data_IF_799085802541
#
_entry.id   IF_799085802541
#
_cell.length_a   1.000
_cell.length_b   1.000
_cell.length_c   1.000
_cell.angle_alpha   90.00
_cell.angle_beta   90.00
_cell.angle_gamma   90.00
#
_symmetry.space_group_name_H-M   'P 1'
#
loop_
_entity.id
_entity.type
_entity.pdbx_description
1 polymer ?
#
# COMPACT_ATOMS: atom_id res chain seq x y z
N UNK A 1 -56.27 -12.97 17.56
CA UNK A 1 -54.55 -14.01 17.57
C UNK A 1 -54.45 -13.17 16.24
N UNK A 2 -53.49 -12.10 16.10
CA UNK A 2 -52.74 -12.12 14.58
C UNK A 2 -51.65 -12.36 14.55
N UNK A 3 -51.48 -13.36 13.24
CA UNK A 3 -50.14 -14.14 13.03
C UNK A 3 -49.31 -12.91 12.31
N UNK A 4 -47.89 -12.66 12.85
CA UNK A 4 -47.11 -11.68 12.37
C UNK A 4 -46.04 -12.79 11.31
N UNK A 5 -46.40 -12.06 9.80
CA UNK A 5 -45.59 -12.72 8.98
C UNK A 5 -43.69 -12.34 9.07
N UNK A 6 -42.58 -13.31 8.19
CA UNK A 6 -41.71 -13.11 8.58
C UNK A 6 -41.48 -11.64 7.57
N UNK A 7 -39.98 -10.93 8.10
CA UNK A 7 -39.62 -9.76 7.17
C UNK A 7 -38.85 -10.64 6.36
N UNK A 8 -38.65 -10.37 5.01
CA UNK A 8 -37.86 -10.72 4.28
C UNK A 8 -36.47 -9.88 3.73
N UNK A 9 -35.26 -10.65 4.12
CA UNK A 9 -33.87 -9.60 4.40
C UNK A 9 -33.99 -9.61 2.98
N UNK A 10 -33.55 -8.51 2.51
CA UNK A 10 -32.77 -8.23 0.70
C UNK A 10 -31.40 -8.28 1.32
N UNK A 11 -30.68 -9.66 0.62
CA UNK A 11 -29.15 -9.06 0.60
C UNK A 11 -28.63 -8.23 -0.62
N UNK A 12 -28.21 -7.12 -0.63
CA UNK A 12 -27.36 -6.40 -1.23
C UNK A 12 -26.80 -6.80 -1.71
N UNK A 13 -26.35 -7.44 -3.23
CA UNK A 13 -24.78 -7.74 -3.82
C UNK A 13 -24.46 -6.23 -3.97
N UNK A 14 -23.49 -5.90 -3.44
CA UNK A 14 -22.26 -5.15 -3.72
C UNK A 14 -21.56 -6.32 -4.83
N UNK A 15 -22.23 -5.48 -6.10
CA UNK A 15 -21.10 -5.27 -7.03
C UNK A 15 -20.12 -4.51 -6.92
N UNK A 16 -18.42 -5.37 -7.02
CA UNK A 16 -17.25 -4.25 -6.41
C UNK A 16 -17.19 -4.18 -8.22
N UNK A 17 -17.02 -3.28 -8.61
CA UNK A 17 -17.13 -2.36 -9.52
C UNK A 17 -15.45 -2.17 -10.02
N UNK A 18 -15.28 -3.11 -11.06
CA UNK A 18 -13.87 -3.56 -11.74
C UNK A 18 -12.96 -1.97 -11.74
N UNK A 19 -12.08 -1.13 -11.38
CA UNK A 19 -11.49 -0.24 -11.46
C UNK A 19 -10.88 -0.58 -13.01
N UNK A 20 -11.42 0.13 -13.81
CA UNK A 20 -10.75 0.53 -15.10
C UNK A 20 -9.31 1.83 -14.79
N UNK A 21 -8.15 1.19 -15.14
CA UNK A 21 -7.19 2.36 -14.58
C UNK A 21 -6.75 2.85 -16.19
N UNK A 22 -6.98 4.22 -15.81
CA UNK A 22 -6.65 5.05 -18.00
C UNK A 22 -5.30 4.93 -18.07
N UNK A 23 -5.67 4.56 -19.41
CA UNK A 23 -4.47 4.21 -20.36
C UNK A 23 -3.80 5.78 -20.60
N UNK A 24 -2.72 5.81 -20.93
CA UNK A 24 -2.14 6.76 -21.50
C UNK A 24 -2.66 6.85 -23.09
N UNK A 25 -3.24 7.57 -24.07
CA UNK A 25 -3.46 8.05 -25.35
C UNK A 25 -2.34 7.33 -26.24
N UNK A 26 -2.64 6.52 -27.48
CA UNK A 26 -2.57 5.42 -28.24
C UNK A 26 -1.19 6.40 -28.93
N UNK A 27 -0.92 7.51 -29.16
CA UNK A 27 0.17 7.78 -30.11
C UNK A 27 1.08 7.26 -30.02
N UNK A 28 1.70 7.26 -28.92
CA UNK A 28 3.08 6.69 -28.86
C UNK A 28 2.87 5.05 -28.56
N UNK A 29 3.09 4.02 -29.23
CA UNK A 29 2.80 2.81 -28.88
C UNK A 29 4.07 1.99 -27.47
N UNK A 30 3.96 1.31 -26.14
CA UNK A 30 5.08 0.86 -26.13
C UNK A 30 5.27 -0.63 -26.07
N UNK A 31 6.37 -0.42 -26.53
CA UNK A 31 6.95 -1.93 -27.34
C UNK A 31 8.50 -2.15 -26.47
N UNK A 32 8.28 -2.70 -25.22
CA UNK A 32 9.15 -3.02 -24.44
C UNK A 32 9.30 -4.57 -24.08
N UNK A 33 8.82 -5.40 -24.45
CA UNK A 33 8.56 -7.03 -24.74
C UNK A 33 7.23 -7.24 -23.97
N UNK A 34 6.39 -6.96 -23.43
CA UNK A 34 5.36 -6.79 -22.41
C UNK A 34 4.28 -6.62 -23.09
N UNK A 35 3.45 -7.85 -23.25
CA UNK A 35 2.20 -7.78 -23.43
C UNK A 35 1.35 -6.46 -23.01
N UNK A 36 0.61 -5.77 -23.44
CA UNK A 36 -0.93 -4.50 -23.00
C UNK A 36 -1.25 -5.09 -22.10
N UNK A 37 -1.91 -6.63 -21.98
CA UNK A 37 -2.67 -7.45 -20.98
C UNK A 37 -1.91 -7.27 -19.85
N UNK A 38 -0.46 -7.87 -19.60
CA UNK A 38 0.57 -8.28 -18.57
C UNK A 38 0.94 -6.92 -18.32
N UNK A 39 1.35 -5.85 -18.75
CA UNK A 39 1.61 -4.38 -18.66
C UNK A 39 -0.01 -3.90 -17.65
N UNK A 40 -0.91 -3.96 -18.24
CA UNK A 40 -2.31 -3.69 -17.03
C UNK A 40 -2.40 -4.18 -16.07
N UNK A 41 -2.10 -5.91 -15.75
CA UNK A 41 -2.59 -6.30 -14.81
C UNK A 41 -1.51 -6.00 -13.60
N UNK A 42 0.10 -5.79 -14.14
CA UNK A 42 1.22 -5.30 -13.19
C UNK A 42 1.13 -3.59 -12.61
N UNK A 43 0.64 -3.22 -13.77
CA UNK A 43 0.39 -1.70 -13.46
C UNK A 43 -0.89 -1.69 -12.42
N UNK A 44 -2.28 -2.45 -12.43
CA UNK A 44 -3.01 -1.83 -11.33
C UNK A 44 -2.20 -2.65 -10.08
N UNK A 45 -1.43 -3.77 -9.93
CA UNK A 45 -1.31 -4.42 -8.45
C UNK A 45 -0.16 -3.02 -8.33
N UNK A 46 0.84 -2.64 -8.88
CA UNK A 46 1.36 -1.34 -8.15
C UNK A 46 0.96 0.01 -8.22
N UNK A 47 -0.33 0.22 -8.71
CA UNK A 47 -1.16 1.01 -7.85
C UNK A 47 -1.77 0.88 -6.56
N UNK A 48 -2.11 -0.16 -6.27
CA UNK A 48 -2.43 -0.80 -5.01
C UNK A 48 -0.95 -0.67 -3.94
N UNK A 49 0.33 -0.90 -4.52
CA UNK A 49 1.66 -1.00 -3.49
C UNK A 49 1.63 0.86 -3.44
N UNK A 50 1.29 1.12 -4.11
CA UNK A 50 1.45 2.63 -4.51
C UNK A 50 0.63 3.22 -3.35
N UNK A 51 -0.84 2.94 -3.24
CA UNK A 51 -1.48 3.57 -2.57
C UNK A 51 -1.01 2.74 -1.33
N UNK A 52 -0.83 1.57 -0.70
CA UNK A 52 -0.32 1.17 0.63
C UNK A 52 0.63 1.68 0.92
N UNK A 53 1.85 1.89 0.53
CA UNK A 53 3.40 2.92 0.79
C UNK A 53 2.83 4.10 1.39
N UNK A 54 1.78 5.12 0.28
CA UNK A 54 1.57 6.42 0.68
C UNK A 54 0.23 6.27 1.89
N UNK A 55 0.10 5.36 2.59
CA UNK A 55 -1.00 5.71 3.36
C UNK A 55 -0.47 5.32 4.66
N UNK A 56 0.97 4.45 4.20
CA UNK A 56 1.89 4.13 5.88
C UNK A 56 2.75 5.26 5.98
N UNK A 57 3.36 5.60 4.67
CA UNK A 57 3.97 7.02 5.24
C UNK A 57 3.03 8.06 5.93
N UNK A 58 1.92 8.38 5.27
CA UNK A 58 1.63 9.48 5.93
C UNK A 58 0.95 9.25 7.57
N UNK A 59 0.58 8.20 7.75
CA UNK A 59 0.55 7.23 8.73
C UNK A 59 1.95 7.26 10.11
N UNK A 60 2.82 6.84 8.88
CA UNK A 60 4.07 6.86 10.44
C UNK A 60 4.48 7.82 10.28
N UNK A 61 4.05 9.69 9.42
CA UNK A 61 4.42 10.95 9.64
C UNK A 61 3.57 11.44 10.75
N UNK A 62 2.64 10.94 10.89
CA UNK A 62 1.83 11.49 11.73
C UNK A 62 1.95 11.02 12.91
N UNK A 63 2.26 9.71 12.91
CA UNK A 63 2.99 9.17 14.00
C UNK A 63 4.31 9.79 14.97
N UNK A 64 5.33 9.98 14.31
CA UNK A 64 6.46 11.23 14.19
C UNK A 64 6.20 12.45 15.15
N UNK A 65 4.64 12.83 14.61
CA UNK A 65 4.72 14.25 15.21
C UNK A 65 3.93 13.99 16.45
N UNK A 66 3.37 12.88 16.79
CA UNK A 66 2.57 13.13 17.88
C UNK A 66 2.66 11.92 18.87
N UNK A 67 3.75 11.11 18.88
CA UNK A 67 4.46 10.22 19.59
C UNK A 67 4.73 11.36 20.78
N UNK A 68 4.52 10.57 22.53
CA UNK A 68 4.71 11.24 23.23
C UNK A 68 5.46 9.60 24.19
N UNK A 69 5.87 10.26 25.47
CA UNK A 69 6.25 9.59 26.80
C UNK A 69 7.95 9.30 26.87
N UNK A 70 7.95 8.17 27.80
CA UNK A 70 9.77 7.97 27.86
C UNK A 70 10.18 7.24 26.80
N UNK A 71 9.66 6.94 25.46
CA UNK A 71 10.42 6.06 24.26
C UNK A 71 10.31 7.76 23.29
N UNK A 72 9.98 8.80 23.70
CA UNK A 72 10.18 9.64 22.41
C UNK A 72 11.02 9.81 21.72
N UNK A 73 11.84 10.30 22.33
CA UNK A 73 13.23 10.77 21.11
C UNK A 73 13.65 9.43 20.30
N UNK A 74 13.14 8.27 20.82
CA UNK A 74 13.80 7.20 19.91
C UNK A 74 12.89 6.68 19.11
N UNK A 75 11.68 6.70 19.46
CA UNK A 75 10.39 6.95 18.32
C UNK A 75 10.21 7.73 17.26
N UNK A 76 10.36 9.19 17.83
CA UNK A 76 10.50 10.29 16.79
C UNK A 76 11.67 10.09 15.93
N UNK A 77 12.91 9.97 16.47
CA UNK A 77 14.06 9.60 15.19
C UNK A 77 13.65 8.24 14.31
N UNK A 78 13.26 7.28 14.99
CA UNK A 78 12.88 6.23 14.20
C UNK A 78 12.14 6.48 13.26
N UNK A 79 11.01 6.86 13.23
CA UNK A 79 9.62 7.14 12.69
C UNK A 79 9.85 7.80 11.41
N UNK A 80 10.79 9.36 11.90
CA UNK A 80 11.38 9.76 11.23
C UNK A 80 12.23 9.44 9.50
N UNK A 81 13.06 8.25 10.17
CA UNK A 81 13.61 7.58 8.84
C UNK A 81 13.05 6.95 8.39
N UNK A 82 11.98 6.05 8.69
CA UNK A 82 10.81 4.94 8.13
C UNK A 82 9.74 5.94 7.20
N UNK A 83 9.58 7.27 7.48
CA UNK A 83 8.37 7.79 6.77
C UNK A 83 9.59 8.19 6.07
N UNK A 84 10.64 9.14 5.58
CA UNK A 84 11.74 9.37 5.05
C UNK A 84 12.01 7.94 3.84
N UNK A 85 12.06 7.63 3.93
CA UNK A 85 12.21 5.91 3.34
C UNK A 85 10.84 5.76 2.47
N UNK A 86 9.67 5.83 3.12
CA UNK A 86 8.53 5.06 2.32
C UNK A 86 8.43 6.35 1.58
N UNK A 87 8.44 8.21 1.86
CA UNK A 87 8.22 8.63 0.40
C UNK A 87 9.00 8.42 -0.81
N UNK A 88 10.58 8.34 -0.25
CA UNK A 88 11.76 7.96 -1.43
C UNK A 88 10.98 6.75 -2.12
N UNK A 89 10.42 6.37 -1.43
CA UNK A 89 9.46 4.48 -1.91
C UNK A 89 8.67 5.12 -3.52
N UNK A 90 7.69 6.11 -2.61
CA UNK A 90 6.69 6.43 -3.76
C UNK A 90 7.15 6.75 -5.12
N UNK A 91 7.48 7.45 -5.69
CA UNK A 91 8.06 7.94 -6.76
C UNK A 91 8.79 6.95 -7.49
N UNK A 92 9.23 5.88 -7.44
CA UNK A 92 10.14 5.04 -8.21
C UNK A 92 8.88 4.41 -8.15
N UNK A 93 7.89 3.61 -7.45
CA UNK A 93 6.61 2.76 -7.56
C UNK A 93 5.89 3.88 -8.99
N UNK A 94 5.49 4.74 -8.88
CA UNK A 94 4.86 5.61 -9.36
C UNK A 94 5.39 5.88 -10.88
N UNK A 95 6.87 6.29 -10.72
CA UNK A 95 7.28 6.21 -12.22
C UNK A 95 7.61 4.48 -12.92
N UNK A 96 7.17 3.39 -12.38
CA UNK A 96 7.27 2.07 -12.88
C UNK A 96 6.05 2.13 -13.48
N UNK A 97 4.83 2.58 -12.66
CA UNK A 97 3.76 2.40 -13.65
C UNK A 97 3.45 3.02 -14.66
N UNK A 98 4.38 4.53 -14.85
CA UNK A 98 4.62 5.02 -16.14
C UNK A 98 5.01 4.38 -17.05
N UNK A 99 5.94 3.78 -16.57
CA UNK A 99 7.16 3.52 -17.74
C UNK A 99 6.20 1.81 -18.26
N UNK A 100 5.23 1.41 -17.45
CA UNK A 100 4.39 0.38 -18.27
C UNK A 100 3.02 0.78 -19.06
N UNK A 101 3.07 2.32 -19.06
CA UNK A 101 2.03 2.93 -19.72
C UNK A 101 0.83 3.03 -19.59
N UNK A 102 0.72 3.38 -18.04
CA UNK A 102 -0.65 3.35 -17.15
C UNK A 102 -0.13 4.87 -16.36
N UNK A 103 -1.71 4.99 -15.76
CA UNK A 103 -1.98 6.22 -15.04
C UNK A 103 -1.41 5.85 -13.86
N UNK A 104 -0.23 6.88 -13.23
CA UNK A 104 0.00 6.31 -11.41
C UNK A 104 -1.62 7.26 -11.02
N UNK A 105 -1.90 6.63 -9.60
CA UNK A 105 -3.21 7.34 -9.26
C UNK A 105 -2.36 8.29 -7.60
N UNK A 106 -2.94 9.39 -7.99
CA UNK A 106 -2.72 10.18 -7.23
C UNK A 106 -3.12 11.10 -6.02
N UNK A 107 -4.59 10.75 -6.05
CA UNK A 107 -5.85 11.36 -5.08
C UNK A 107 -5.76 10.66 -3.56
N UNK A 108 -6.25 11.24 -2.77
CA UNK A 108 -6.81 10.52 -1.96
C UNK A 108 -7.80 9.27 -1.72
N UNK A 109 -8.75 10.16 -2.31
CA UNK A 109 -9.93 9.12 -2.67
C UNK A 109 -9.81 8.06 -3.62
N UNK A 110 -8.56 8.07 -4.27
CA UNK A 110 -8.07 6.52 -5.28
C UNK A 110 -7.18 6.04 -4.15
N UNK A 111 -6.39 6.61 -2.88
CA UNK A 111 -5.58 5.52 -2.00
C UNK A 111 -6.22 4.82 -1.40
N UNK A 112 -7.41 5.80 -0.53
CA UNK A 112 -8.44 5.07 0.30
C UNK A 112 -9.51 4.11 -0.19
N UNK A 113 -9.28 3.93 -1.66
CA UNK A 113 -10.07 3.19 -2.04
C UNK A 113 -8.80 1.82 -2.63
N UNK A 114 -7.93 1.99 -3.02
CA UNK A 114 -6.99 0.67 -3.12
C UNK A 114 -6.07 0.61 -1.85
N UNK A 115 -5.51 1.17 -1.03
CA UNK A 115 -5.18 0.97 0.17
C UNK A 115 -5.31 -0.60 0.94
N UNK A 116 -4.31 -1.19 1.04
CA UNK A 116 -5.29 -2.86 2.03
C UNK A 116 -4.31 -2.29 3.81
N UNK A 117 -3.77 -0.92 3.77
CA UNK A 117 -3.08 -0.33 5.01
C UNK A 117 -4.40 0.68 5.97
N UNK A 118 -4.89 0.35 6.32
CA UNK A 118 -6.20 1.57 7.44
C UNK A 118 -5.62 2.49 7.77
N UNK A 119 -6.66 3.37 7.55
CA UNK A 119 -5.95 4.99 7.83
C UNK A 119 -5.62 5.06 9.08
N UNK A 120 -5.00 6.17 9.34
CA UNK A 120 -4.41 6.73 10.62
C UNK A 120 -5.26 6.80 11.61
N UNK A 121 -5.70 6.41 12.95
CA UNK A 121 -6.97 6.86 13.80
C UNK A 121 -6.73 8.69 14.00
N UNK A 122 -8.11 9.15 14.15
CA UNK A 122 -8.08 10.60 14.11
C UNK A 122 -7.11 11.50 15.40
N UNK A 123 -7.07 10.36 16.59
CA UNK A 123 -7.12 10.55 18.14
C UNK A 123 -5.46 9.97 17.97
N UNK A 124 -4.46 10.41 18.53
CA UNK A 124 -2.76 9.94 18.65
C UNK A 124 -2.59 8.44 19.42
N UNK A 125 -2.94 7.27 18.99
CA UNK A 125 -2.61 6.36 19.87
C UNK A 125 -1.50 6.52 21.21
N UNK A 126 -1.58 5.90 22.10
CA UNK A 126 -0.16 5.37 22.83
C UNK A 126 0.61 5.17 22.00
N UNK A 127 2.11 5.33 22.34
CA UNK A 127 3.50 4.95 21.53
C UNK A 127 3.84 3.77 21.61
N UNK A 128 3.65 2.62 22.20
CA UNK A 128 3.29 1.20 21.57
C UNK A 128 2.39 0.49 20.67
N UNK A 129 1.25 1.27 20.84
CA UNK A 129 0.03 1.55 19.60
C UNK A 129 0.57 1.76 18.67
N UNK A 130 0.96 2.63 18.20
CA UNK A 130 1.83 3.56 17.38
C UNK A 130 2.74 2.35 16.70
N UNK A 131 3.53 1.62 17.16
CA UNK A 131 4.41 0.43 16.81
C UNK A 131 4.06 -0.31 16.56
N UNK A 132 2.68 -1.20 17.34
CA UNK A 132 2.01 -2.47 16.33
C UNK A 132 1.13 -1.80 15.17
N UNK A 133 0.58 -0.61 15.04
CA UNK A 133 0.09 0.13 13.81
C UNK A 133 1.00 -0.39 13.02
N UNK A 134 2.30 0.11 12.91
CA UNK A 134 3.09 0.01 11.77
C UNK A 134 3.74 -0.64 11.36
N UNK A 135 3.80 -1.84 12.71
CA UNK A 135 4.19 -3.61 12.24
C UNK A 135 2.88 -3.98 11.07
N UNK A 136 1.56 -3.72 11.75
CA UNK A 136 0.59 -4.08 11.16
C UNK A 136 0.66 -3.67 9.43
N UNK A 137 0.81 -1.61 9.51
CA UNK A 137 1.15 -1.60 7.77
C UNK A 137 2.28 -2.34 7.34
N UNK A 138 3.51 -2.14 7.64
CA UNK A 138 4.75 -2.99 7.11
C UNK A 138 4.39 -4.16 6.53
N UNK A 139 3.59 -5.24 7.58
CA UNK A 139 3.31 -6.55 6.92
C UNK A 139 2.52 -6.49 5.90
N UNK A 140 1.21 -5.60 5.99
CA UNK A 140 0.56 -5.41 4.65
C UNK A 140 0.94 -4.78 3.14
N UNK A 141 1.68 -3.91 3.56
CA UNK A 141 2.67 -3.79 2.45
C UNK A 141 3.66 -4.83 1.35
N UNK A 142 4.02 -5.68 2.42
CA UNK A 142 4.30 -6.75 2.08
C UNK A 142 4.12 -7.59 1.19
N UNK A 143 2.68 -8.04 2.13
CA UNK A 143 1.41 -9.14 1.24
C UNK A 143 1.14 -8.70 0.29
N UNK A 144 1.01 -7.34 -0.44
CA UNK A 144 0.54 -6.28 -1.56
C UNK A 144 1.70 -6.54 -2.31
N UNK A 145 3.23 -6.20 -1.84
CA UNK A 145 4.30 -6.71 -2.86
C UNK A 145 4.70 -7.91 -3.16
N UNK A 146 4.33 -9.37 -2.19
CA UNK A 146 4.47 -10.07 -2.88
C UNK A 146 3.74 -10.97 -3.64
N UNK A 147 2.08 -10.47 -3.59
CA UNK A 147 1.29 -10.52 -4.56
C UNK A 147 1.34 -10.40 -5.58
N UNK A 148 2.35 -9.34 -6.26
CA UNK A 148 2.72 -8.81 -7.69
C UNK A 148 3.80 -9.97 -8.22
N UNK A 149 4.39 -10.38 -7.53
CA UNK A 149 5.81 -11.77 -8.09
C UNK A 149 5.16 -12.32 -9.40
N UNK A 150 3.91 -13.29 -9.18
CA UNK A 150 3.91 -14.23 -10.01
C UNK A 150 3.16 -13.01 -11.53
N UNK A 151 2.68 -11.96 -11.71
CA UNK A 151 2.60 -11.29 -12.79
C UNK A 151 3.96 -10.58 -12.91
N UNK A 152 4.67 -10.51 -12.47
CA UNK A 152 5.85 -10.00 -12.96
C UNK A 152 7.00 -10.77 -13.70
N UNK A 153 6.90 -12.17 -13.09
CA UNK A 153 7.50 -13.47 -13.44
C UNK A 153 7.00 -13.77 -14.97
N UNK A 154 5.88 -14.01 -14.67
CA UNK A 154 4.91 -14.01 -15.65
C UNK A 154 5.12 -13.34 -17.26
N UNK A 155 5.16 -12.35 -16.84
CA UNK A 155 5.58 -11.18 -18.09
C UNK A 155 7.12 -11.19 -17.97
N UNK A 156 7.70 -11.85 -17.65
CA UNK A 156 9.45 -11.49 -17.46
C UNK A 156 9.62 -10.18 -17.38
N UNK A 157 9.38 -9.59 -16.27
CA UNK A 157 9.39 -8.02 -15.99
C UNK A 157 9.99 -7.83 -14.71
N UNK A 158 11.56 -8.06 -15.17
CA UNK A 158 12.61 -8.03 -14.03
C UNK A 158 12.38 -6.16 -13.55
N UNK A 159 12.59 -5.54 -14.05
CA UNK A 159 12.60 -4.21 -13.29
C UNK A 159 11.17 -4.17 -12.03
N UNK A 160 10.28 -4.73 -12.59
CA UNK A 160 9.51 -4.58 -11.21
C UNK A 160 9.57 -5.71 -10.73
N UNK A 161 10.22 -6.84 -11.07
CA UNK A 161 10.74 -7.57 -9.82
C UNK A 161 11.26 -7.58 -9.07
N UNK A 162 12.43 -7.04 -9.34
CA UNK A 162 13.50 -6.20 -8.63
C UNK A 162 13.12 -4.92 -7.60
N UNK A 163 12.51 -4.63 -8.01
CA UNK A 163 11.08 -3.46 -7.26
C UNK A 163 10.67 -3.65 -6.02
N UNK A 164 10.21 -4.85 -6.46
CA UNK A 164 8.93 -5.37 -5.17
C UNK A 164 10.27 -6.32 -4.40
N UNK A 165 11.21 -6.96 -4.94
CA UNK A 165 12.25 -7.64 -3.41
C UNK A 165 13.21 -6.30 -3.10
N UNK A 166 13.25 -4.99 -3.46
CA UNK A 166 13.43 -4.04 -2.53
C UNK A 166 12.96 -4.03 -1.54
N UNK A 167 11.67 -3.64 -2.12
CA UNK A 167 10.52 -3.42 -0.88
C UNK A 167 10.59 -4.25 -0.13
N UNK A 168 10.24 -5.83 -0.24
CA UNK A 168 10.40 -6.56 0.34
C UNK A 168 10.83 -6.54 1.73
N UNK A 169 12.31 -6.44 1.31
CA UNK A 169 13.37 -6.43 1.96
C UNK A 169 13.04 -5.07 3.02
N UNK A 170 13.36 -3.95 2.82
CA UNK A 170 12.63 -2.61 3.63
C UNK A 170 11.63 -2.70 4.59
N UNK A 171 10.67 -3.08 4.06
CA UNK A 171 9.30 -3.74 5.21
C UNK A 171 9.47 -4.63 5.89
N UNK A 172 9.75 -5.98 5.83
CA UNK A 172 10.50 -6.92 6.81
C UNK A 172 11.44 -6.62 7.34
N UNK A 173 12.37 -5.97 7.32
CA UNK A 173 13.20 -5.45 7.84
C UNK A 173 12.73 -4.42 9.05
N UNK A 174 12.38 -3.85 8.61
CA UNK A 174 11.31 -2.33 9.22
C UNK A 174 10.33 -3.25 10.45
N UNK A 175 9.57 -4.32 9.85
CA UNK A 175 8.22 -4.89 10.17
C UNK A 175 8.89 -5.41 11.59
N UNK A 176 10.37 -6.03 11.55
CA UNK A 176 11.65 -6.67 12.43
C UNK A 176 12.14 -5.85 13.39
N UNK A 177 11.92 -4.62 13.31
CA UNK A 177 13.00 -3.31 14.22
C UNK A 177 11.55 -3.16 15.10
N UNK A 178 10.40 -3.13 14.66
CA UNK A 178 9.48 -2.42 15.14
C UNK A 178 9.15 -3.66 16.54
N UNK A 179 8.81 -4.78 15.84
CA UNK A 179 8.20 -5.94 16.50
C UNK A 179 9.62 -5.90 18.13
N UNK A 180 10.52 -6.04 17.73
CA UNK A 180 11.40 -6.16 19.06
C UNK A 180 11.23 -4.84 20.13
N UNK A 181 10.65 -4.01 19.80
CA UNK A 181 9.93 -2.72 20.61
C UNK A 181 9.19 -3.27 21.20
N UNK A 182 8.63 -4.01 20.77
CA UNK A 182 7.04 -4.91 21.72
C UNK A 182 7.25 -6.29 22.45
N UNK A 183 8.39 -6.74 22.66
CA UNK A 183 8.92 -7.85 23.52
C UNK A 183 9.31 -7.36 24.76
N UNK A 184 8.71 -7.87 25.86
CA UNK A 184 8.39 -7.32 26.93
C UNK A 184 9.78 -7.77 27.85
#
# INVERSE_FOLDING_TARGET
MAKKAPAKSSKSKSTAKALTVPTVPAEIGIHIGISAKDRAAIAQGLNALLADTFTLYLTTHNFHWNVTGPMFNTLHTMFMGQYTELWNAVDPIAERIRALGFHAGGSFAAYSRLSSVPDAPESAPKALDMVRTLVAGHEAVARTARSLFPLAEKASDEPTADLLTQRLDVHEKTAWMLRSLLEA
#
